data_IF_285658525320
#
_entry.id   IF_285658525320
#
_cell.length_a   1.000
_cell.length_b   1.000
_cell.length_c   1.000
_cell.angle_alpha   90.00
_cell.angle_beta   90.00
_cell.angle_gamma   90.00
#
_symmetry.space_group_name_H-M   'P 1'
#
loop_
_entity.id
_entity.type
_entity.pdbx_description
1 polymer ?
#
# COMPACT_ATOMS: atom_id res chain seq x y z
N UNK A 1 -8.40 43.73 8.19
CA UNK A 1 -7.35 43.45 7.87
C UNK A 1 -7.10 41.86 8.34
N UNK A 2 -7.28 41.40 6.46
CA UNK A 2 -7.01 40.10 6.36
C UNK A 2 -5.58 40.05 5.90
N UNK A 3 -5.16 39.35 6.22
CA UNK A 3 -4.30 38.40 6.63
C UNK A 3 -3.87 37.80 5.06
N UNK A 4 -2.24 37.37 4.29
CA UNK A 4 -2.28 37.19 2.90
C UNK A 4 -2.16 35.46 3.00
N UNK A 5 -2.44 34.65 2.22
CA UNK A 5 -1.94 33.76 2.24
C UNK A 5 -0.40 33.50 2.03
N UNK A 6 0.31 32.80 2.36
CA UNK A 6 1.26 32.07 2.41
C UNK A 6 1.60 31.27 1.01
N UNK A 7 2.91 31.38 0.27
CA UNK A 7 2.82 30.71 -0.97
C UNK A 7 3.51 29.24 -0.37
N UNK A 8 2.91 28.15 0.09
CA UNK A 8 3.55 26.95 -0.51
C UNK A 8 4.19 26.49 -1.40
N UNK A 9 5.89 26.63 -1.44
CA UNK A 9 6.48 26.13 -2.30
C UNK A 9 6.75 24.84 -2.02
N UNK A 10 6.34 23.92 -3.11
CA UNK A 10 6.37 22.51 -3.02
C UNK A 10 7.78 22.49 -3.93
N UNK A 11 9.21 22.20 -3.11
CA UNK A 11 9.92 21.71 -4.28
C UNK A 11 10.16 20.44 -4.39
N UNK A 12 9.79 19.75 -5.43
CA UNK A 12 9.51 18.53 -6.25
C UNK A 12 11.02 17.93 -6.33
N UNK A 13 11.35 17.33 -5.14
CA UNK A 13 13.00 16.59 -5.27
C UNK A 13 12.52 15.27 -6.15
N UNK A 14 13.00 14.89 -7.25
CA UNK A 14 12.71 14.15 -8.17
C UNK A 14 13.51 13.29 -7.44
N UNK A 15 13.06 11.80 -6.53
CA UNK A 15 14.30 11.06 -6.40
C UNK A 15 14.07 9.72 -6.99
N UNK A 16 15.41 9.99 -8.05
CA UNK A 16 16.18 8.34 -8.35
C UNK A 16 16.44 7.47 -7.58
N UNK A 17 15.68 6.54 -6.63
CA UNK A 17 16.13 5.57 -6.12
C UNK A 17 15.52 4.19 -6.37
N UNK A 18 15.58 3.63 -7.58
CA UNK A 18 15.13 2.07 -7.53
C UNK A 18 16.73 1.75 -8.22
N UNK A 19 17.12 1.26 -7.06
CA UNK A 19 18.56 0.44 -7.29
C UNK A 19 19.52 0.38 -5.93
N UNK A 20 18.71 -0.24 -5.07
CA UNK A 20 20.08 -1.02 -3.70
C UNK A 20 18.63 -1.80 -3.22
N UNK A 21 17.78 -3.13 -3.60
CA UNK A 21 17.64 -4.25 -3.00
C UNK A 21 18.29 -5.55 -3.78
N UNK A 22 19.28 -5.66 -3.31
CA UNK A 22 20.08 -7.27 -3.04
C UNK A 22 21.65 -6.75 -2.49
N UNK A 23 21.57 -6.85 -1.14
CA UNK A 23 23.05 -6.70 -0.31
C UNK A 23 23.03 -7.50 0.97
N UNK A 24 22.51 -8.84 0.56
CA UNK A 24 23.00 -9.27 2.02
C UNK A 24 22.72 -10.86 1.59
N UNK A 25 23.78 -11.87 1.17
CA UNK A 25 23.69 -13.16 1.10
C UNK A 25 24.92 -13.76 1.71
N UNK A 26 24.99 -14.44 2.82
CA UNK A 26 26.26 -14.94 3.40
C UNK A 26 26.88 -15.94 2.50
N UNK A 27 28.58 -15.70 3.16
CA UNK A 27 29.36 -16.33 2.57
C UNK A 27 29.21 -17.89 1.38
N UNK A 28 28.73 -17.69 0.16
CA UNK A 28 29.78 -19.23 -0.38
C UNK A 28 31.29 -19.04 -0.57
N UNK A 29 31.86 -20.57 -0.41
CA UNK A 29 32.97 -20.39 -0.60
C UNK A 29 34.02 -19.77 -1.99
N UNK A 30 34.98 -19.36 -1.62
CA UNK A 30 35.99 -19.08 -3.36
C UNK A 30 36.13 -20.58 -3.88
N UNK A 31 35.37 -20.26 -5.08
CA UNK A 31 35.82 -20.68 -6.50
C UNK A 31 34.90 -20.48 -7.33
N UNK A 32 34.83 -18.99 -7.81
CA UNK A 32 34.73 -18.84 -9.37
C UNK A 32 34.31 -17.61 -9.06
N UNK A 33 35.67 -17.06 -9.62
CA UNK A 33 35.90 -15.60 -9.85
C UNK A 33 35.71 -15.47 -11.91
N UNK A 34 35.11 -15.42 -12.38
CA UNK A 34 34.86 -15.66 -13.89
C UNK A 34 33.65 -15.11 -14.60
N UNK A 35 32.75 -14.45 -14.38
CA UNK A 35 31.96 -13.90 -15.50
C UNK A 35 31.41 -12.59 -14.48
N UNK A 36 31.59 -11.15 -15.57
CA UNK A 36 30.49 -10.35 -14.77
C UNK A 36 28.67 -10.84 -14.87
N UNK A 37 27.86 -10.34 -14.13
CA UNK A 37 26.27 -10.98 -14.32
C UNK A 37 26.21 -9.96 -15.40
N UNK A 38 25.75 -10.86 -16.04
CA UNK A 38 24.94 -10.09 -17.11
C UNK A 38 23.36 -9.34 -16.80
N UNK A 39 22.94 -8.43 -17.04
CA UNK A 39 21.74 -7.50 -16.86
C UNK A 39 20.54 -9.06 -16.98
N UNK A 40 19.82 -9.36 -15.82
CA UNK A 40 18.51 -10.05 -16.42
C UNK A 40 17.68 -10.04 -17.73
N UNK A 41 17.39 -11.10 -18.08
CA UNK A 41 16.47 -11.41 -18.82
C UNK A 41 15.52 -10.23 -18.91
N UNK A 42 14.45 -9.94 -20.11
CA UNK A 42 13.12 -9.29 -19.55
C UNK A 42 11.93 -10.14 -18.64
N UNK A 43 12.20 -11.99 -18.99
CA UNK A 43 11.49 -12.52 -18.55
C UNK A 43 11.97 -12.82 -17.17
N UNK A 44 13.18 -12.56 -16.90
CA UNK A 44 13.65 -12.81 -15.37
C UNK A 44 13.34 -12.03 -14.89
N UNK A 45 13.59 -10.40 -15.50
CA UNK A 45 12.61 -9.44 -14.55
C UNK A 45 11.41 -9.94 -13.97
N UNK A 46 10.34 -9.97 -15.27
CA UNK A 46 8.94 -10.23 -14.97
C UNK A 46 8.91 -11.06 -13.60
N UNK A 47 9.31 -12.41 -13.71
CA UNK A 47 9.20 -13.32 -12.78
C UNK A 47 9.51 -12.84 -11.24
N UNK A 48 11.08 -11.74 -11.06
CA UNK A 48 11.11 -11.09 -9.62
C UNK A 48 10.02 -10.69 -9.46
N UNK A 49 9.57 -9.55 -10.23
CA UNK A 49 8.61 -8.88 -9.89
C UNK A 49 7.40 -9.50 -9.07
N UNK A 50 6.83 -10.83 -10.18
CA UNK A 50 5.94 -11.38 -9.39
C UNK A 50 5.95 -12.17 -8.22
N UNK A 51 7.08 -12.57 -7.80
CA UNK A 51 7.71 -13.24 -6.39
C UNK A 51 7.98 -11.62 -5.62
N UNK A 52 8.01 -10.94 -5.47
CA UNK A 52 8.29 -9.55 -5.15
C UNK A 52 7.05 -9.28 -4.30
N UNK A 53 6.19 -9.36 -5.97
CA UNK A 53 3.94 -9.04 -5.28
C UNK A 53 3.76 -10.04 -4.12
N UNK A 54 4.02 -11.43 -4.60
CA UNK A 54 3.95 -12.64 -3.59
C UNK A 54 4.72 -12.02 -2.12
N UNK A 55 5.85 -11.92 -1.94
CA UNK A 55 6.01 -12.18 -0.72
C UNK A 55 5.52 -10.81 -0.13
N UNK A 56 5.16 -9.51 -0.93
CA UNK A 56 4.57 -8.11 -0.34
C UNK A 56 3.32 -8.82 0.43
N UNK A 57 2.52 -9.58 -1.08
CA UNK A 57 0.88 -10.57 -0.17
C UNK A 57 1.20 -11.34 1.03
N UNK A 58 2.30 -11.98 1.31
CA UNK A 58 2.75 -12.65 2.72
C UNK A 58 2.65 -12.30 3.66
N UNK A 59 3.67 -11.38 3.43
CA UNK A 59 3.85 -9.91 4.56
C UNK A 59 2.55 -9.43 5.30
N UNK A 60 2.09 -9.03 4.33
CA UNK A 60 0.35 -8.38 4.50
C UNK A 60 -0.58 -9.18 5.48
N UNK A 61 -0.08 -10.72 4.75
CA UNK A 61 -1.06 -10.97 5.23
C UNK A 61 -0.87 -12.04 7.26
N UNK A 62 0.67 -11.50 7.38
CA UNK A 62 0.93 -12.37 8.38
C UNK A 62 1.05 -11.11 9.55
N UNK A 63 -0.58 -10.92 10.29
CA UNK A 63 -0.81 -9.79 10.87
C UNK A 63 -1.13 -10.54 12.54
N UNK A 64 -1.02 -10.10 12.84
CA UNK A 64 -1.20 -10.63 14.48
C UNK A 64 -2.51 -10.85 15.14
N UNK A 65 -2.67 -11.96 15.87
CA UNK A 65 -3.94 -12.56 16.74
C UNK A 65 -4.77 -11.56 16.57
N UNK A 66 -5.00 -10.27 17.28
CA UNK A 66 -6.23 -9.53 17.10
C UNK A 66 -6.32 -8.37 15.81
N UNK A 67 -5.57 -8.76 14.64
CA UNK A 67 -5.52 -8.54 13.24
C UNK A 67 -4.63 -6.87 13.60
N UNK A 68 -3.91 -6.60 14.04
CA UNK A 68 -3.64 -5.55 14.46
C UNK A 68 -1.85 -5.60 13.18
N UNK A 69 -1.55 -4.66 12.59
CA UNK A 69 -0.23 -4.80 11.71
C UNK A 69 1.04 -4.25 12.38
N UNK A 70 0.87 -3.77 13.69
CA UNK A 70 1.62 -3.16 14.53
C UNK A 70 2.29 -3.72 15.46
N UNK A 71 3.45 -4.46 15.90
CA UNK A 71 3.68 -5.43 17.36
C UNK A 71 3.80 -4.09 18.26
N UNK A 72 4.11 -4.81 19.91
CA UNK A 72 4.15 -4.04 20.66
C UNK A 72 5.29 -3.00 20.55
N UNK A 73 6.39 -3.56 20.23
CA UNK A 73 7.84 -3.30 19.96
C UNK A 73 7.83 -1.89 18.74
N UNK A 74 7.41 -2.52 17.93
CA UNK A 74 7.02 -0.72 17.19
C UNK A 74 6.44 -0.10 17.39
N UNK A 75 4.99 -0.11 17.88
CA UNK A 75 4.64 0.87 18.10
C UNK A 75 5.17 1.42 19.67
N UNK A 76 5.88 0.88 20.51
CA UNK A 76 6.58 1.29 21.36
C UNK A 76 8.08 2.06 21.23
N UNK A 77 8.23 2.08 20.01
CA UNK A 77 9.58 2.31 19.58
C UNK A 77 9.38 4.05 19.10
N UNK A 78 7.92 4.38 19.06
CA UNK A 78 7.63 6.22 18.56
C UNK A 78 8.11 6.75 19.94
N UNK A 79 7.17 5.95 21.24
CA UNK A 79 8.33 6.74 22.37
C UNK A 79 9.59 7.05 23.09
N UNK A 80 10.60 7.20 21.70
CA UNK A 80 11.79 7.00 21.79
C UNK A 80 12.13 7.03 20.02
N UNK A 81 12.01 8.09 19.52
CA UNK A 81 12.32 8.11 18.17
C UNK A 81 12.65 10.08 18.41
N UNK A 82 12.85 10.67 19.23
CA UNK A 82 13.09 11.66 19.14
C UNK A 82 12.11 12.80 18.43
N UNK A 83 10.96 12.55 18.24
CA UNK A 83 9.36 13.11 17.48
C UNK A 83 8.72 13.20 18.77
N UNK A 84 8.09 14.67 18.82
CA UNK A 84 7.41 15.48 19.75
C UNK A 84 6.26 16.16 19.38
N UNK A 85 6.35 16.45 18.35
CA UNK A 85 5.05 17.64 17.73
C UNK A 85 4.09 16.20 17.01
N UNK A 86 4.27 15.11 17.45
CA UNK A 86 2.85 14.28 16.51
C UNK A 86 1.63 14.07 17.47
N UNK A 87 0.78 13.51 17.17
CA UNK A 87 -0.61 13.58 18.42
C UNK A 87 0.11 12.38 19.49
N UNK A 88 0.48 11.34 19.09
CA UNK A 88 1.11 10.16 20.23
C UNK A 88 2.17 9.36 19.42
N UNK A 89 2.98 9.14 20.00
CA UNK A 89 4.31 8.11 20.24
C UNK A 89 4.06 6.95 19.99
N UNK A 90 3.37 6.37 20.95
CA UNK A 90 3.14 5.17 21.08
C UNK A 90 1.62 5.20 21.65
N UNK A 91 0.85 3.61 21.53
CA UNK A 91 -0.59 3.62 22.14
C UNK A 91 -1.11 2.21 22.44
N UNK A 92 -1.38 1.92 23.57
CA UNK A 92 -1.49 0.72 23.92
C UNK A 92 -3.14 0.16 23.72
N UNK A 93 -3.28 -0.62 23.67
CA UNK A 93 -5.40 -0.78 23.59
C UNK A 93 -5.70 -0.18 25.09
N UNK A 94 -7.02 -0.50 25.20
CA UNK A 94 -7.60 0.17 26.91
C UNK A 94 -7.65 -1.67 27.73
N UNK A 95 -6.66 -1.73 28.48
CA UNK A 95 -7.04 -2.63 29.35
C UNK A 95 -6.53 -2.10 30.79
N UNK A 96 -6.55 -3.13 31.90
CA UNK A 96 -6.11 -3.15 33.04
C UNK A 96 -4.26 -2.59 32.86
N UNK A 97 -3.79 -1.80 33.79
CA UNK A 97 -2.70 -1.75 34.02
C UNK A 97 -1.85 -1.83 33.07
N UNK A 98 -2.02 -0.83 31.84
CA UNK A 98 -1.28 -0.89 30.60
C UNK A 98 0.44 -0.27 31.44
N UNK A 99 1.09 -0.96 30.32
CA UNK A 99 2.78 -0.17 30.47
C UNK A 99 3.37 -0.09 29.27
N UNK A 100 4.24 1.04 29.53
CA UNK A 100 5.60 0.79 28.59
C UNK A 100 6.74 0.57 28.87
N UNK A 101 8.00 0.17 28.07
CA UNK A 101 9.39 -0.27 29.02
C UNK A 101 9.98 0.41 27.63
N UNK A 102 11.66 0.85 28.35
CA UNK A 102 12.37 0.45 27.34
C UNK A 102 13.84 -0.35 27.79
N UNK A 103 14.85 -0.85 27.07
CA UNK A 103 15.94 -1.18 27.44
C UNK A 103 16.90 -0.22 26.92
N UNK A 104 17.45 0.33 27.92
CA UNK A 104 18.72 1.34 27.60
C UNK A 104 20.00 0.56 27.18
N UNK A 105 20.11 -0.75 27.36
CA UNK A 105 21.41 -1.50 26.74
C UNK A 105 22.36 -2.24 27.59
N UNK A 106 23.00 -1.41 28.98
CA UNK A 106 23.46 -1.43 30.09
C UNK A 106 22.92 -0.59 31.00
N UNK A 107 22.89 -1.10 32.29
CA UNK A 107 22.80 -0.22 33.85
C UNK A 107 24.21 1.31 33.90
N UNK A 108 23.23 2.32 33.94
CA UNK A 108 24.01 3.47 33.90
C UNK A 108 23.10 4.60 35.09
N UNK A 109 23.94 5.74 36.22
CA UNK A 109 23.34 6.38 37.08
C UNK A 109 22.62 7.12 36.18
N UNK A 110 21.02 6.76 36.47
CA UNK A 110 19.89 7.77 35.93
C UNK A 110 20.11 9.22 36.41
N UNK A 111 19.91 10.42 35.84
CA UNK A 111 19.52 11.79 37.05
C UNK A 111 18.09 12.18 36.42
N UNK A 112 17.61 11.84 35.59
CA UNK A 112 16.15 12.44 35.19
C UNK A 112 15.70 11.39 34.44
N UNK A 113 13.91 11.57 34.50
CA UNK A 113 13.59 10.86 33.44
C UNK A 113 12.32 11.93 32.71
N UNK A 114 12.16 12.21 31.95
CA UNK A 114 11.38 12.82 31.49
C UNK A 114 9.99 12.52 29.91
N UNK A 115 8.80 12.72 30.59
CA UNK A 115 7.61 12.35 29.72
C UNK A 115 6.82 13.64 29.24
N UNK A 116 6.53 13.26 27.98
CA UNK A 116 6.39 14.44 26.97
C UNK A 116 4.70 13.25 26.57
N UNK A 117 3.70 14.07 27.33
CA UNK A 117 2.31 13.90 27.12
C UNK A 117 2.15 13.95 25.58
N UNK A 118 0.30 12.98 25.16
CA UNK A 118 -0.03 12.93 23.61
C UNK A 118 -0.62 14.81 23.75
N UNK A 119 -0.77 14.99 22.33
CA UNK A 119 -1.82 15.85 22.40
C UNK A 119 -2.99 15.67 22.79
N UNK A 120 -3.65 15.03 22.65
CA UNK A 120 -4.88 14.79 22.94
C UNK A 120 -5.19 13.57 23.79
N UNK A 121 -6.57 13.96 24.93
CA UNK A 121 -6.57 12.92 25.95
C UNK A 121 -5.83 12.87 26.93
N UNK A 122 -5.08 13.75 27.06
CA UNK A 122 -4.04 14.15 27.91
C UNK A 122 -4.51 13.69 28.80
N UNK A 123 -5.85 13.72 30.23
CA UNK A 123 -6.15 13.48 31.02
C UNK A 123 -6.11 11.82 31.13
N UNK A 124 -6.04 11.40 30.17
CA UNK A 124 -5.63 9.24 30.25
C UNK A 124 -4.28 9.28 30.88
N UNK A 125 -3.48 9.84 31.16
CA UNK A 125 -1.97 9.78 31.75
C UNK A 125 -2.00 10.09 33.30
N UNK A 126 -2.86 10.49 33.59
CA UNK A 126 -3.24 11.70 35.22
C UNK A 126 -2.76 10.51 36.38
N UNK A 127 -2.63 9.11 36.29
CA UNK A 127 -2.48 8.54 37.12
C UNK A 127 -1.01 7.53 36.55
N UNK A 128 0.17 7.66 36.63
CA UNK A 128 1.24 7.40 36.58
C UNK A 128 2.05 6.60 37.79
N UNK A 129 2.53 5.24 37.41
CA UNK A 129 4.08 4.88 38.05
C UNK A 129 5.11 4.86 37.13
N UNK A 130 6.39 5.44 37.47
CA UNK A 130 7.67 5.21 36.74
C UNK A 130 8.46 4.15 37.77
N UNK A 131 8.64 3.36 37.11
CA UNK A 131 9.66 2.46 37.55
C UNK A 131 10.77 2.14 37.20
N UNK A 132 11.87 1.40 37.82
CA UNK A 132 13.23 0.88 37.36
C UNK A 132 13.61 0.04 37.67
N UNK A 133 14.29 -0.72 36.75
CA UNK A 133 15.15 -2.33 36.88
C UNK A 133 16.67 -2.01 36.34
N UNK A 134 17.86 -2.50 36.65
CA UNK A 134 18.88 -3.10 36.58
C UNK A 134 18.95 -4.45 35.52
N UNK A 135 17.86 -5.58 36.21
CA UNK A 135 17.67 -6.70 35.65
C UNK A 135 16.67 -7.22 34.56
N UNK A 136 15.73 -5.77 35.13
CA UNK A 136 14.05 -5.91 34.12
C UNK A 136 12.63 -7.30 34.75
N UNK A 137 13.46 -8.22 35.83
CA UNK A 137 12.55 -8.49 36.87
C UNK A 137 12.43 -7.81 37.95
N UNK A 138 13.19 -7.28 38.49
CA UNK A 138 12.80 -6.62 40.26
C UNK A 138 12.41 -5.17 39.88
N UNK A 139 11.73 -4.61 40.15
CA UNK A 139 11.17 -2.93 39.67
C UNK A 139 11.05 -2.47 41.02
N UNK A 140 11.76 -1.08 40.73
CA UNK A 140 11.69 -0.35 42.12
C UNK A 140 10.99 1.05 41.44
N UNK A 141 9.42 1.37 41.94
CA UNK A 141 8.17 2.61 41.81
C UNK A 141 9.79 3.90 42.39
N UNK A 142 9.90 4.83 40.95
CA UNK A 142 10.97 6.24 41.48
C UNK A 142 9.70 7.21 41.54
N UNK A 143 8.47 7.39 41.06
CA UNK A 143 7.71 8.51 40.69
C UNK A 143 6.07 7.70 40.65
N UNK A 144 5.29 8.64 41.55
CA UNK A 144 3.61 8.37 41.32
C UNK A 144 3.26 9.94 40.99
N UNK A 145 2.22 9.48 39.80
CA UNK A 145 1.60 10.69 39.86
C UNK A 145 0.12 10.07 39.97
N UNK A 146 -0.93 10.84 40.78
CA UNK A 146 -1.92 10.87 41.29
C UNK A 146 -2.83 11.96 41.27
N UNK A 147 -3.65 11.95 40.11
CA UNK A 147 -4.34 12.79 39.40
C UNK A 147 -4.57 14.38 38.52
N UNK A 148 -2.59 14.07 38.53
CA UNK A 148 -2.39 15.69 38.12
C UNK A 148 -1.57 15.24 36.37
N UNK A 149 -2.67 16.24 35.71
CA UNK A 149 -2.62 15.92 34.15
C UNK A 149 -1.46 16.62 33.86
N UNK A 150 0.05 16.16 33.17
CA UNK A 150 1.03 17.19 32.91
C UNK A 150 0.98 17.06 31.36
N UNK A 151 1.38 18.06 30.57
CA UNK A 151 1.90 18.88 29.36
C UNK A 151 3.00 17.85 28.48
N UNK A 152 3.34 18.20 27.54
CA UNK A 152 4.15 17.94 26.84
C UNK A 152 5.71 18.56 25.89
N UNK A 153 6.26 18.39 25.02
CA UNK A 153 7.10 19.50 24.03
C UNK A 153 6.22 20.70 23.94
N UNK A 154 4.87 20.41 22.92
CA UNK A 154 4.35 21.43 22.16
C UNK A 154 4.27 22.75 23.27
N UNK A 155 3.44 22.19 24.56
CA UNK A 155 3.18 23.13 25.35
C UNK A 155 3.87 23.68 26.62
N UNK A 156 5.30 23.16 26.04
CA UNK A 156 6.75 23.66 26.84
C UNK A 156 6.67 22.96 28.45
N UNK A 157 5.48 22.08 28.60
CA UNK A 157 5.08 21.36 30.13
C UNK A 157 5.06 20.00 30.57
N UNK A 158 5.97 19.09 29.71
CA UNK A 158 6.41 18.09 30.16
C UNK A 158 6.71 17.41 31.55
N UNK A 159 6.33 16.22 32.05
CA UNK A 159 7.04 15.62 33.60
C UNK A 159 8.27 15.04 33.86
N UNK A 160 8.62 16.28 34.03
CA UNK A 160 10.06 15.90 34.79
C UNK A 160 10.26 15.12 36.30
N UNK A 161 11.00 13.86 36.29
CA UNK A 161 10.97 13.02 37.32
C UNK A 161 12.71 12.93 37.62
N UNK A 162 12.74 13.58 38.61
CA UNK A 162 14.80 13.07 39.12
C UNK A 162 14.78 12.39 39.95
N UNK A 163 15.98 11.52 39.87
CA UNK A 163 16.53 10.06 39.69
C UNK A 163 17.56 10.02 40.94
N UNK A 164 18.10 11.28 41.02
CA UNK A 164 19.81 11.21 42.19
C UNK A 164 20.67 9.84 41.84
N UNK A 165 20.95 10.56 40.63
CA UNK A 165 21.81 9.31 40.50
C UNK A 165 21.88 7.56 39.90
N UNK A 166 20.51 7.16 40.54
CA UNK A 166 20.00 5.49 40.71
C UNK A 166 20.05 4.66 39.43
N UNK A 167 21.62 3.74 39.61
CA UNK A 167 21.53 2.62 38.98
C UNK A 167 19.58 2.23 38.22
N UNK A 168 20.47 1.78 36.72
CA UNK A 168 19.35 1.54 36.29
C UNK A 168 19.52 1.23 34.75
N UNK A 169 18.81 -0.47 34.11
CA UNK A 169 19.01 -0.58 32.77
C UNK A 169 17.85 -0.24 31.81
N UNK A 170 16.74 -0.83 32.49
CA UNK A 170 15.12 -0.56 31.89
C UNK A 170 14.21 0.26 32.87
N UNK A 171 13.58 1.03 32.00
CA UNK A 171 12.47 2.13 32.36
C UNK A 171 11.45 1.56 31.96
N UNK A 172 10.43 1.76 32.53
CA UNK A 172 8.99 1.25 32.65
C UNK A 172 7.98 2.31 33.34
N UNK A 173 6.84 2.89 32.03
CA UNK A 173 5.54 3.66 32.85
C UNK A 173 4.97 2.81 32.79
N UNK A 174 4.01 3.03 33.63
CA UNK A 174 2.88 1.99 33.84
C UNK A 174 1.71 2.72 34.29
N UNK A 175 0.33 2.64 34.19
CA UNK A 175 -0.89 3.65 34.32
C UNK A 175 -1.92 2.22 35.14
N UNK A 176 -2.15 2.39 36.36
CA UNK A 176 -2.59 1.56 37.81
C UNK A 176 -4.24 1.91 37.15
N UNK A 177 -4.77 1.98 36.34
CA UNK A 177 -6.15 2.36 35.95
C UNK A 177 -6.68 1.27 34.62
N UNK A 178 -8.15 0.96 34.27
CA UNK A 178 -8.13 0.26 33.22
C UNK A 178 -8.72 1.36 32.24
N UNK A 179 -7.17 1.90 31.21
CA UNK A 179 -7.06 2.68 30.35
C UNK A 179 -6.57 2.65 29.13
N UNK A 180 -6.50 3.76 28.46
CA UNK A 180 -5.23 3.51 27.14
C UNK A 180 -3.73 3.93 27.88
N UNK A 181 -2.99 3.68 27.95
CA UNK A 181 -1.23 4.23 28.06
C UNK A 181 -1.14 4.52 25.98
N UNK A 182 -0.85 5.89 26.57
CA UNK A 182 -0.02 6.62 25.09
C UNK A 182 0.50 8.41 25.54
N UNK A 183 1.70 8.30 25.19
CA UNK A 183 2.35 9.33 25.46
C UNK A 183 3.41 9.55 23.71
N UNK A 184 4.16 11.04 23.94
CA UNK A 184 4.67 11.45 22.34
C UNK A 184 5.71 10.85 23.02
N UNK A 185 6.92 10.90 23.95
CA UNK A 185 7.79 10.81 23.87
C UNK A 185 8.17 10.83 25.45
N UNK A 186 9.37 9.66 25.56
CA UNK A 186 9.79 8.94 26.92
C UNK A 186 11.64 9.38 26.87
N UNK A 187 12.01 10.21 27.32
CA UNK A 187 13.41 10.65 27.65
C UNK A 187 13.96 10.07 29.00
N UNK A 188 15.26 9.59 28.71
CA UNK A 188 16.21 9.07 29.77
C UNK A 188 17.23 9.68 29.66
N UNK A 189 18.03 10.10 30.86
CA UNK A 189 19.01 11.04 30.72
C UNK A 189 20.19 10.26 32.11
N UNK A 190 21.74 10.62 31.97
CA UNK A 190 22.37 10.31 32.99
C UNK A 190 22.80 11.24 33.49
N UNK A 191 23.80 10.82 34.69
CA UNK A 191 25.44 11.96 34.83
C UNK A 191 26.51 12.17 34.00
N UNK A 192 26.70 11.11 33.52
CA UNK A 192 28.17 11.37 32.31
C UNK A 192 27.68 11.79 31.21
N UNK A 193 26.46 12.05 30.52
CA UNK A 193 25.99 12.10 29.65
C UNK A 193 24.48 13.09 29.68
N UNK A 194 24.34 14.19 30.14
CA UNK A 194 23.41 15.00 30.85
C UNK A 194 22.34 15.21 29.22
N UNK A 195 23.03 15.54 28.82
CA UNK A 195 21.99 16.40 27.48
C UNK A 195 22.08 15.52 26.46
N UNK A 196 22.36 13.86 26.53
CA UNK A 196 21.95 12.92 25.23
C UNK A 196 20.65 11.96 26.54
N UNK A 197 19.33 12.47 25.47
CA UNK A 197 18.89 11.18 25.68
C UNK A 197 19.04 9.73 25.27
N UNK A 198 19.25 8.57 26.80
CA UNK A 198 19.66 7.53 26.40
C UNK A 198 18.65 6.85 25.86
N UNK A 199 17.37 6.70 25.99
CA UNK A 199 16.34 6.55 25.52
C UNK A 199 16.37 6.14 23.66
N UNK A 200 16.95 7.66 22.85
CA UNK A 200 16.88 7.74 21.87
C UNK A 200 17.23 6.40 21.09
N UNK A 201 16.26 5.52 19.95
CA UNK A 201 16.34 4.78 19.44
C UNK A 201 17.34 3.32 19.90
N UNK A 202 16.33 3.00 21.35
CA UNK A 202 16.88 2.08 22.12
C UNK A 202 15.59 1.23 21.72
N UNK A 203 15.79 -0.41 21.86
CA UNK A 203 14.61 -1.35 21.89
C UNK A 203 13.32 -1.04 23.47
N UNK A 204 12.47 -0.42 22.71
CA UNK A 204 11.25 -0.60 23.45
C UNK A 204 9.98 -2.08 23.07
N UNK A 205 9.28 -2.11 24.24
CA UNK A 205 7.57 -3.34 23.97
C UNK A 205 7.04 -1.77 24.95
N UNK A 206 5.35 -2.94 24.90
CA UNK A 206 4.62 -2.39 25.63
C UNK A 206 3.45 -3.47 25.80
N UNK A 207 2.44 -3.27 26.33
CA UNK A 207 1.61 -4.68 27.50
C UNK A 207 1.00 -5.24 26.05
N UNK A 208 0.50 -4.03 25.37
CA UNK A 208 -0.40 -4.48 23.94
C UNK A 208 -0.55 -3.46 22.67
N UNK A 209 -1.28 -3.47 21.95
CA UNK A 209 -1.40 -1.78 20.52
C UNK A 209 -2.62 -1.88 20.31
N UNK A 210 -2.57 -0.53 20.19
CA UNK A 210 -4.16 0.09 20.08
C UNK A 210 -4.10 -0.17 18.47
N UNK A 211 -5.78 -0.25 18.36
CA UNK A 211 -6.44 -0.75 17.43
C UNK A 211 -6.00 0.55 16.22
N UNK A 212 -5.68 1.87 16.30
CA UNK A 212 -5.29 3.51 15.99
C UNK A 212 -3.72 3.34 16.42
N UNK A 213 -2.68 2.31 16.51
CA UNK A 213 -1.86 2.50 15.74
C UNK A 213 -1.30 2.33 14.87
N UNK A 214 -0.45 3.13 13.84
CA UNK A 214 -0.29 3.69 12.80
C UNK A 214 1.50 2.54 12.31
N UNK A 215 1.44 2.04 11.41
CA UNK A 215 2.87 2.03 10.82
C UNK A 215 3.65 3.23 10.35
N UNK A 216 4.88 3.31 10.58
CA UNK A 216 6.23 4.16 10.06
C UNK A 216 5.87 3.89 8.64
N UNK A 217 5.90 5.30 7.71
CA UNK A 217 6.09 4.90 6.54
C UNK A 217 6.88 4.19 5.37
N UNK A 218 7.66 4.18 6.79
CA UNK A 218 9.12 2.84 6.11
C UNK A 218 9.38 1.86 6.71
N UNK A 219 7.74 1.47 6.98
CA UNK A 219 7.66 -0.25 7.77
C UNK A 219 7.49 -0.74 6.52
N UNK A 220 8.11 -1.91 6.60
CA UNK A 220 7.95 -3.25 6.20
C UNK A 220 7.23 -4.36 6.86
N UNK A 221 6.47 -5.20 6.64
CA UNK A 221 5.86 -6.19 6.79
C UNK A 221 6.74 -7.39 7.21
N UNK A 222 6.92 -7.70 8.24
CA UNK A 222 8.01 -8.48 8.59
C UNK A 222 7.42 -10.06 8.42
N UNK A 223 8.14 -11.21 8.36
CA UNK A 223 7.54 -12.29 7.68
C UNK A 223 8.05 -12.72 9.38
N UNK A 224 6.76 -13.59 9.52
CA UNK A 224 6.36 -14.40 10.87
C UNK A 224 6.53 -15.82 10.52
N UNK A 225 7.21 -16.84 11.08
CA UNK A 225 7.62 -17.90 10.49
C UNK A 225 5.84 -18.74 10.60
N UNK A 226 4.96 -18.48 11.76
CA UNK A 226 4.41 -19.37 12.19
C UNK A 226 2.74 -18.60 10.90
N UNK A 227 3.09 -17.70 10.72
CA UNK A 227 2.35 -17.43 9.97
C UNK A 227 2.19 -17.69 8.62
N UNK A 228 3.34 -17.87 7.95
CA UNK A 228 4.18 -17.97 6.57
C UNK A 228 3.83 -19.61 6.53
N UNK A 229 3.85 -20.56 7.71
CA UNK A 229 3.21 -21.79 7.01
C UNK A 229 1.53 -21.89 7.17
N UNK A 230 0.68 -21.22 7.48
CA UNK A 230 -0.34 -20.78 7.56
C UNK A 230 -0.84 -20.70 6.17
N UNK A 231 0.04 -19.31 5.89
CA UNK A 231 -0.68 -18.85 4.33
C UNK A 231 0.13 -19.74 3.34
N UNK A 232 1.28 -20.63 3.83
CA UNK A 232 1.11 -21.18 2.49
C UNK A 232 0.61 -22.77 1.95
N UNK A 233 0.10 -23.09 3.30
CA UNK A 233 -1.07 -24.09 3.27
C UNK A 233 -2.20 -23.93 2.34
N UNK A 234 -2.59 -22.49 3.09
CA UNK A 234 -3.69 -21.91 1.45
C UNK A 234 -3.46 -21.54 0.35
N UNK A 235 -2.05 -21.19 -0.09
CA UNK A 235 -1.90 -21.47 -0.87
C UNK A 235 -1.69 -22.82 -1.80
N UNK A 236 -1.16 -23.84 -1.40
CA UNK A 236 -1.39 -24.94 -1.78
C UNK A 236 -3.13 -25.56 -1.80
N UNK A 237 -4.14 -25.32 -1.04
CA UNK A 237 -5.01 -25.46 -1.31
C UNK A 237 -5.61 -25.08 -2.55
N UNK A 238 -5.42 -24.18 -2.18
CA UNK A 238 -6.35 -23.32 -3.63
C UNK A 238 -5.61 -23.36 -5.12
N UNK A 239 -4.49 -24.64 -5.21
CA UNK A 239 -3.83 -24.73 -6.59
C UNK A 239 -4.11 -25.71 -6.43
N UNK A 240 -4.43 -26.77 -5.59
CA UNK A 240 -4.87 -27.73 -5.54
C UNK A 240 -6.27 -28.09 -6.15
N UNK A 241 -7.32 -27.46 -5.00
CA UNK A 241 -8.04 -26.94 -5.97
C UNK A 241 -8.58 -26.55 -7.97
N UNK A 242 -7.71 -25.45 -8.13
CA UNK A 242 -7.99 -24.87 -9.05
C UNK A 242 -7.60 -26.39 -10.39
N UNK A 243 -6.46 -27.17 -10.08
CA UNK A 243 -5.88 -28.30 -10.64
C UNK A 243 -7.02 -29.70 -11.03
N UNK A 244 -7.82 -29.65 -10.00
CA UNK A 244 -9.22 -30.34 -9.73
C UNK A 244 -10.11 -29.61 -10.92
N UNK A 245 -10.49 -28.75 -11.03
CA UNK A 245 -11.30 -27.80 -11.79
C UNK A 245 -10.94 -27.89 -12.96
N UNK A 246 -9.32 -27.94 -13.37
CA UNK A 246 -8.69 -27.81 -14.89
C UNK A 246 -9.01 -29.20 -15.32
N UNK A 247 -8.96 -29.81 -14.24
CA UNK A 247 -8.64 -31.75 -14.49
C UNK A 247 -9.78 -31.96 -15.97
N UNK A 248 -9.89 -32.21 -16.84
CA UNK A 248 -10.83 -33.03 -18.00
C UNK A 248 -11.50 -31.25 -18.98
N UNK A 249 -11.57 -30.24 -18.04
CA UNK A 249 -11.38 -29.30 -18.85
C UNK A 249 -10.87 -29.20 -20.66
N UNK A 250 -11.74 -29.15 -21.39
CA UNK A 250 -10.94 -28.80 -22.78
C UNK A 250 -10.25 -28.01 -23.22
N UNK A 251 -8.79 -28.37 -24.10
CA UNK A 251 -7.91 -27.42 -24.29
C UNK A 251 -6.43 -27.16 -23.04
N UNK A 252 -7.36 -27.87 -22.03
CA UNK A 252 -6.06 -28.22 -20.74
C UNK A 252 -5.15 -29.06 -21.18
N UNK A 253 -3.90 -29.05 -21.10
CA UNK A 253 -2.68 -30.28 -21.25
C UNK A 253 -3.18 -31.69 -19.72
N UNK A 254 -2.22 -32.33 -20.29
CA UNK A 254 -1.63 -32.73 -18.82
C UNK A 254 -1.30 -32.52 -17.74
N UNK A 255 -2.04 -32.55 -16.86
CA UNK A 255 -1.74 -31.98 -15.15
C UNK A 255 -0.64 -32.96 -14.04
N UNK A 256 -0.30 -34.40 -14.76
CA UNK A 256 0.41 -35.29 -13.61
C UNK A 256 1.49 -34.24 -13.61
N UNK A 257 2.28 -33.73 -14.19
CA UNK A 257 3.52 -33.53 -13.40
C UNK A 257 3.20 -32.29 -12.08
N UNK A 258 2.37 -31.46 -12.34
CA UNK A 258 2.12 -30.75 -11.29
C UNK A 258 1.05 -31.18 -9.80
N UNK A 259 0.71 -32.25 -10.20
CA UNK A 259 -0.20 -33.39 -9.17
C UNK A 259 0.53 -33.76 -8.08
N UNK A 260 2.07 -34.22 -8.81
CA UNK A 260 3.61 -35.00 -8.05
C UNK A 260 3.79 -33.89 -7.72
N UNK A 261 3.82 -32.36 -7.99
CA UNK A 261 4.27 -31.45 -7.33
C UNK A 261 4.42 -30.97 -6.53
N UNK A 262 2.70 -30.96 -6.45
CA UNK A 262 1.48 -30.66 -5.50
C UNK A 262 1.82 -31.46 -4.28
N UNK A 263 1.52 -32.96 -3.97
CA UNK A 263 1.80 -33.75 -3.46
C UNK A 263 3.03 -33.71 -2.94
N UNK A 264 4.15 -33.85 -3.44
CA UNK A 264 5.73 -33.53 -2.53
C UNK A 264 5.73 -32.23 -1.84
N UNK A 265 5.33 -31.12 -2.21
CA UNK A 265 5.13 -29.60 -1.76
C UNK A 265 4.12 -29.41 -0.51
N UNK A 266 2.99 -30.68 -0.85
CA UNK A 266 2.17 -31.16 0.78
C UNK A 266 3.08 -31.50 2.06
N UNK A 267 3.40 -32.69 1.35
CA UNK A 267 4.75 -33.46 2.82
C UNK A 267 5.48 -32.35 3.55
N UNK A 268 6.03 -31.76 2.44
CA UNK A 268 6.93 -30.40 2.81
C UNK A 268 6.23 -29.28 3.63
N UNK A 269 4.82 -28.81 3.55
CA UNK A 269 4.43 -28.08 4.53
C UNK A 269 4.13 -28.92 5.56
N UNK A 270 3.64 -29.95 5.47
CA UNK A 270 3.91 -30.26 7.16
C UNK A 270 5.24 -30.39 8.09
N UNK A 271 6.26 -30.76 7.26
CA UNK A 271 7.46 -30.80 8.24
C UNK A 271 8.03 -29.96 8.42
N UNK A 272 7.93 -28.35 7.98
CA UNK A 272 8.32 -27.52 7.69
C UNK A 272 8.00 -26.99 9.67
N UNK A 273 8.88 -27.14 10.61
CA UNK A 273 9.30 -26.05 11.38
C UNK A 273 8.72 -24.43 11.32
N UNK A 274 7.93 -23.91 12.27
CA UNK A 274 8.07 -22.49 12.46
C UNK A 274 8.76 -21.72 12.92
N UNK A 275 10.24 -22.10 13.16
CA UNK A 275 11.26 -21.38 13.37
C UNK A 275 12.09 -21.00 12.05
N UNK A 276 12.73 -21.40 10.56
CA UNK A 276 13.02 -21.20 10.09
C UNK A 276 12.41 -20.38 8.75
N UNK A 277 12.73 -19.11 8.89
CA UNK A 277 11.60 -18.07 7.81
C UNK A 277 11.95 -18.17 6.71
N UNK A 278 13.14 -18.35 6.45
CA UNK A 278 13.94 -18.61 4.50
C UNK A 278 13.61 -19.85 4.04
N UNK A 279 13.13 -20.88 5.13
CA UNK A 279 12.61 -22.14 4.49
C UNK A 279 11.20 -21.92 4.10
N UNK A 280 10.76 -21.30 5.08
CA UNK A 280 9.14 -21.40 4.86
C UNK A 280 8.92 -19.96 3.39
N UNK A 281 9.33 -19.37 3.33
CA UNK A 281 9.43 -18.17 2.54
C UNK A 281 10.00 -18.94 0.99
N UNK A 282 10.65 -19.81 1.26
CA UNK A 282 10.99 -20.54 -0.24
C UNK A 282 9.93 -21.72 -0.53
N UNK A 283 9.68 -22.33 0.17
CA UNK A 283 8.12 -23.19 0.51
C UNK A 283 7.19 -22.81 -0.10
N UNK A 284 6.69 -21.00 0.19
CA UNK A 284 5.46 -20.56 -0.55
C UNK A 284 5.80 -20.14 -1.40
N UNK A 285 7.25 -19.10 -2.66
CA UNK A 285 7.27 -19.24 -3.53
C UNK A 285 7.19 -20.80 -3.94
N UNK A 286 7.73 -21.65 -3.89
CA UNK A 286 7.48 -22.94 -4.79
C UNK A 286 5.90 -23.72 -5.18
N UNK A 287 5.50 -23.52 -3.58
CA UNK A 287 3.69 -23.78 -4.10
C UNK A 287 3.03 -22.43 -5.08
N UNK A 288 3.30 -21.02 -4.68
CA UNK A 288 2.70 -20.23 -5.86
C UNK A 288 3.27 -20.07 -7.22
N UNK A 289 4.56 -20.80 -7.29
CA UNK A 289 4.95 -21.27 -8.50
C UNK A 289 4.37 -22.11 -9.61
N UNK A 290 4.01 -23.34 -8.88
CA UNK A 290 3.21 -24.54 -9.51
C UNK A 290 1.37 -23.82 -9.59
N UNK A 291 1.00 -23.18 -8.49
CA UNK A 291 -0.42 -22.24 -8.71
C UNK A 291 -0.45 -21.51 -9.88
N UNK A 292 0.44 -20.76 -9.91
CA UNK A 292 0.79 -19.96 -11.43
C UNK A 292 0.35 -20.76 -12.74
N UNK A 293 1.49 -21.65 -12.72
CA UNK A 293 1.60 -22.35 -13.48
C UNK A 293 0.35 -23.24 -14.09
N UNK A 294 -0.23 -23.89 -13.14
CA UNK A 294 -1.28 -24.57 -13.25
C UNK A 294 -2.47 -23.23 -13.79
N UNK A 295 -2.65 -22.12 -13.26
CA UNK A 295 -3.85 -20.84 -14.09
C UNK A 295 -3.13 -20.75 -15.55
N UNK A 296 -1.95 -20.69 -15.80
CA UNK A 296 -1.32 -20.41 -17.27
C UNK A 296 -1.65 -21.74 -17.81
N UNK A 297 -2.36 -22.59 -17.47
CA UNK A 297 -2.44 -23.64 -18.50
C UNK A 297 -4.10 -23.36 -18.84
N UNK A 298 -4.84 -22.77 -18.02
CA UNK A 298 -6.25 -22.86 -17.98
C UNK A 298 -6.43 -21.34 -19.82
N UNK A 299 -6.79 -21.87 -20.38
CA UNK A 299 -7.39 -21.63 -21.84
C UNK A 299 -8.03 -20.64 -21.74
N UNK A 300 -9.12 -20.43 -20.89
CA UNK A 300 -9.92 -18.75 -20.85
C UNK A 300 -8.79 -18.00 -20.70
N UNK A 301 -8.00 -18.26 -20.11
CA UNK A 301 -6.72 -16.86 -19.38
C UNK A 301 -5.69 -16.65 -20.19
N UNK A 302 -5.23 -17.91 -21.30
CA UNK A 302 -4.11 -17.50 -21.99
C UNK A 302 -4.67 -17.56 -23.08
N UNK A 303 -5.13 -17.95 -24.06
CA UNK A 303 -5.91 -18.15 -25.30
C UNK A 303 -5.87 -16.87 -26.42
N UNK A 304 -6.25 -16.08 -25.09
CA UNK A 304 -6.62 -14.82 -25.96
C UNK A 304 -6.02 -13.37 -25.16
N UNK A 305 -5.00 -12.53 -26.44
CA UNK A 305 -4.81 -10.98 -25.74
C UNK A 305 -5.64 -10.60 -24.91
N UNK A 306 -5.57 -9.66 -24.29
CA UNK A 306 -6.15 -8.56 -23.23
C UNK A 306 -6.57 -7.51 -24.11
N UNK A 307 -7.51 -6.68 -24.25
CA UNK A 307 -7.81 -5.08 -24.35
C UNK A 307 -7.88 -4.66 -23.06
N UNK A 308 -7.15 -3.47 -22.95
CA UNK A 308 -7.43 -2.74 -21.61
C UNK A 308 -7.26 -0.98 -22.11
N UNK A 309 -7.10 -0.15 -20.97
CA UNK A 309 -7.38 1.15 -21.41
C UNK A 309 -7.00 2.08 -19.91
N UNK A 310 -5.80 2.23 -20.56
CA UNK A 310 -4.60 3.62 -19.79
C UNK A 310 -5.07 4.75 -19.93
N UNK A 311 -5.70 5.42 -18.61
CA UNK A 311 -6.03 6.65 -18.22
C UNK A 311 -5.81 7.40 -17.37
N UNK A 312 -5.29 8.90 -16.75
CA UNK A 312 -5.05 9.25 -15.77
C UNK A 312 -6.60 9.39 -15.04
N UNK A 313 -6.93 8.95 -13.54
CA UNK A 313 -8.07 9.55 -13.04
C UNK A 313 -8.70 10.96 -12.98
N UNK A 314 -9.30 11.42 -13.16
CA UNK A 314 -9.63 13.30 -12.79
C UNK A 314 -9.43 13.54 -11.41
N UNK A 315 -8.24 14.13 -10.56
CA UNK A 315 -7.51 14.17 -9.73
C UNK A 315 -7.95 15.62 -9.38
N UNK A 316 -9.22 15.96 -9.72
CA UNK A 316 -9.80 16.95 -8.78
C UNK A 316 -10.46 17.05 -7.54
N UNK A 317 -11.77 17.31 -7.22
CA UNK A 317 -12.43 17.70 -6.34
C UNK A 317 -12.77 16.38 -5.74
N UNK A 318 -12.44 15.41 -5.69
CA UNK A 318 -12.57 13.69 -4.86
C UNK A 318 -13.72 13.48 -4.95
N UNK A 319 -14.50 13.70 -6.42
CA UNK A 319 -15.68 13.50 -6.21
C UNK A 319 -15.66 11.90 -7.65
N UNK A 320 -16.34 11.14 -7.48
CA UNK A 320 -16.00 10.13 -8.51
C UNK A 320 -17.39 10.64 -9.85
N UNK A 321 -18.26 10.92 -9.30
CA UNK A 321 -18.52 11.53 -10.84
C UNK A 321 -18.49 12.19 -11.79
N UNK A 322 -17.31 13.24 -11.03
CA UNK A 322 -16.73 13.82 -12.02
C UNK A 322 -15.57 13.52 -13.42
N UNK A 323 -15.66 11.99 -13.40
CA UNK A 323 -14.43 11.35 -14.13
C UNK A 323 -14.92 11.23 -15.43
N UNK A 324 -16.27 11.74 -15.45
CA UNK A 324 -17.35 10.83 -16.70
C UNK A 324 -17.75 12.17 -17.44
N UNK A 325 -17.11 13.67 -17.11
CA UNK A 325 -17.75 14.71 -17.68
C UNK A 325 -16.21 15.19 -18.57
N UNK A 326 -16.61 15.36 -19.63
CA UNK A 326 -14.94 15.93 -19.98
C UNK A 326 -14.85 17.36 -20.10
N UNK A 327 -16.06 17.80 -19.66
CA UNK A 327 -15.84 19.49 -18.98
C UNK A 327 -14.10 19.62 -18.38
N UNK A 328 -14.44 18.69 -16.96
CA UNK A 328 -13.34 18.80 -15.85
C UNK A 328 -11.97 18.24 -16.21
N UNK A 329 -11.48 17.48 -17.61
CA UNK A 329 -10.49 17.38 -17.93
C UNK A 329 -10.02 18.51 -18.73
N UNK A 330 -10.49 18.96 -18.84
CA UNK A 330 -10.40 20.80 -20.08
C UNK A 330 -8.68 21.34 -19.04
N UNK A 331 -8.65 21.04 -18.16
CA UNK A 331 -7.89 22.44 -17.39
C UNK A 331 -6.30 21.35 -17.18
N UNK A 332 -6.32 19.92 -17.85
CA UNK A 332 -5.38 19.16 -17.21
C UNK A 332 -4.76 18.81 -18.45
N UNK A 333 -2.91 18.87 -18.47
CA UNK A 333 -2.61 18.16 -19.71
C UNK A 333 -2.71 16.90 -20.17
N UNK A 334 -3.20 16.16 -21.96
CA UNK A 334 -3.30 15.10 -21.62
C UNK A 334 -2.31 13.89 -21.59
N UNK A 335 -1.70 12.71 -21.11
CA UNK A 335 -0.77 11.87 -20.56
C UNK A 335 -0.65 11.44 -22.18
N UNK A 336 0.69 11.47 -22.64
CA UNK A 336 0.98 10.88 -23.87
C UNK A 336 0.68 9.37 -23.90
N UNK A 337 1.09 8.47 -22.76
CA UNK A 337 1.10 7.37 -22.65
C UNK A 337 -0.14 7.17 -22.25
N UNK A 338 -1.69 8.15 -21.89
CA UNK A 338 -2.52 7.30 -22.19
C UNK A 338 -3.12 6.68 -23.76
N UNK A 339 -4.08 6.09 -23.64
CA UNK A 339 -4.67 5.46 -24.82
C UNK A 339 -5.60 3.96 -24.56
N UNK A 340 -5.88 3.33 -25.70
CA UNK A 340 -6.07 1.59 -25.96
C UNK A 340 -4.62 0.54 -26.15
N UNK A 341 -4.85 -0.44 -25.19
CA UNK A 341 -3.45 -1.03 -25.56
C UNK A 341 -4.11 -2.32 -25.79
N UNK A 342 -3.51 -3.42 -26.07
CA UNK A 342 -3.20 -4.76 -26.04
C UNK A 342 -2.39 -5.49 -25.40
N UNK A 343 -2.38 -6.25 -24.31
CA UNK A 343 -1.80 -7.43 -23.64
C UNK A 343 -1.82 -8.43 -24.55
N UNK A 344 -0.42 -8.54 -24.96
CA UNK A 344 -0.16 -9.97 -25.94
C UNK A 344 -0.40 -11.61 -25.37
N UNK A 345 0.46 -11.49 -24.39
CA UNK A 345 1.08 -12.62 -23.45
C UNK A 345 0.21 -12.33 -22.17
N UNK A 346 -1.27 -12.32 -21.61
CA UNK A 346 -1.59 -12.39 -20.79
C UNK A 346 -1.01 -12.89 -19.54
N UNK A 347 -0.36 -12.82 -17.95
CA UNK A 347 0.39 -13.37 -17.69
C UNK A 347 1.44 -14.48 -17.73
N UNK A 348 2.05 -14.27 -18.91
CA UNK A 348 3.43 -14.15 -19.54
C UNK A 348 4.32 -13.05 -19.34
N UNK A 349 4.18 -11.88 -20.17
CA UNK A 349 4.50 -10.69 -20.57
C UNK A 349 3.99 -9.62 -20.22
N UNK A 350 4.54 -8.33 -20.03
CA UNK A 350 3.54 -7.13 -20.02
C UNK A 350 4.26 -6.61 -21.49
N UNK A 351 4.30 -7.41 -22.26
CA UNK A 351 4.89 -6.89 -23.49
C UNK A 351 3.08 -6.25 -24.14
N UNK A 352 3.09 -4.86 -24.16
CA UNK A 352 2.00 -4.21 -25.08
C UNK A 352 1.95 -3.90 -26.49
N UNK A 353 1.23 -4.03 -27.01
CA UNK A 353 1.31 -3.42 -28.31
C UNK A 353 -0.31 -2.43 -28.23
N UNK A 354 0.41 -1.10 -28.81
CA UNK A 354 -0.55 0.09 -28.63
C UNK A 354 -1.77 -0.08 -29.93
N UNK A 355 -2.66 0.33 -29.37
CA UNK A 355 -3.72 0.04 -30.24
C UNK A 355 -4.33 1.55 -31.18
N UNK A 356 -4.93 2.56 -29.87
CA UNK A 356 -4.73 3.80 -29.93
C UNK A 356 -3.99 4.64 -29.34
N UNK A 357 -2.85 5.37 -29.85
CA UNK A 357 -1.98 6.27 -28.89
C UNK A 357 -2.52 7.32 -29.00
N UNK A 358 -2.37 8.19 -27.79
CA UNK A 358 -2.81 9.39 -27.16
C UNK A 358 -1.85 10.64 -27.76
N UNK A 359 -0.17 10.08 -28.37
CA UNK A 359 0.43 10.71 -28.79
C UNK A 359 -0.11 11.42 -29.95
N UNK A 360 -1.27 10.99 -30.90
CA UNK A 360 -1.73 11.77 -32.00
C UNK A 360 -2.98 12.47 -31.53
N UNK A 361 -4.02 12.15 -30.68
CA UNK A 361 -5.46 12.49 -30.22
C UNK A 361 -4.90 13.53 -29.26
N UNK A 362 -4.33 13.96 -28.51
CA UNK A 362 -3.90 14.47 -26.89
C UNK A 362 -5.36 15.14 -26.26
N UNK A 363 -5.85 14.24 -26.15
CA UNK A 363 -6.99 14.18 -25.16
C UNK A 363 -7.59 13.19 -24.22
N UNK A 364 -8.49 13.23 -23.79
CA UNK A 364 -9.07 12.14 -22.35
C UNK A 364 -9.82 10.73 -22.78
N UNK A 365 -9.40 9.46 -22.78
CA UNK A 365 -9.51 8.79 -22.57
C UNK A 365 -10.71 8.12 -21.65
N UNK A 366 -11.90 7.73 -21.75
CA UNK A 366 -13.04 6.99 -20.52
C UNK A 366 -13.94 5.42 -21.65
N UNK A 367 -14.09 5.01 -20.14
CA UNK A 367 -14.40 3.74 -20.62
C UNK A 367 -13.83 2.87 -21.89
N UNK A 368 -14.31 1.84 -21.62
CA UNK A 368 -14.08 0.69 -22.81
C UNK A 368 -15.21 -0.30 -23.11
N UNK A 369 -15.10 -0.85 -24.34
CA UNK A 369 -16.03 -1.97 -24.77
C UNK A 369 -15.62 -2.82 -25.89
N UNK A 370 -15.66 -3.36 -25.90
CA UNK A 370 -15.25 -4.43 -27.22
C UNK A 370 -16.43 -4.91 -28.08
N UNK A 371 -17.02 -5.44 -29.46
CA UNK A 371 -17.85 -6.01 -29.89
C UNK A 371 -17.78 -7.40 -29.42
N UNK A 372 -19.02 -7.96 -29.54
CA UNK A 372 -19.49 -9.82 -29.04
C UNK A 372 -18.06 -10.38 -29.69
N UNK A 373 -17.89 -10.29 -31.48
CA UNK A 373 -16.80 -10.84 -32.22
C UNK A 373 -15.51 -10.20 -32.14
N UNK A 374 -15.30 -9.57 -31.46
CA UNK A 374 -14.05 -9.02 -30.89
C UNK A 374 -13.53 -7.99 -32.35
N UNK A 375 -14.12 -7.72 -32.87
CA UNK A 375 -13.57 -7.11 -34.53
C UNK A 375 -13.30 -5.41 -34.33
N UNK A 376 -14.46 -5.03 -33.40
CA UNK A 376 -14.28 -3.52 -33.15
C UNK A 376 -14.40 -3.14 -31.46
N UNK A 377 -13.35 -2.72 -31.31
CA UNK A 377 -13.21 -1.50 -30.00
C UNK A 377 -14.20 -0.04 -30.03
N UNK A 378 -14.79 0.11 -28.46
CA UNK A 378 -15.06 1.66 -28.49
C UNK A 378 -14.51 1.74 -27.45
N UNK A 379 -14.53 3.27 -27.22
CA UNK A 379 -14.08 3.92 -26.04
C UNK A 379 -14.71 5.31 -26.25
N UNK A 380 -14.84 6.06 -25.29
CA UNK A 380 -15.29 7.15 -24.96
C UNK A 380 -14.15 8.09 -24.84
N UNK A 381 -13.85 9.69 -25.61
CA UNK A 381 -12.73 10.35 -25.98
C UNK A 381 -12.99 11.88 -25.79
N UNK A 382 -12.41 12.68 -24.82
CA UNK A 382 -12.70 14.45 -25.23
C UNK A 382 -11.38 14.61 -25.47
N UNK A 383 -11.05 15.64 -26.21
CA UNK A 383 -10.67 16.63 -26.79
C UNK A 383 -10.41 18.17 -25.41
N UNK A 384 -9.13 18.20 -25.51
CA UNK A 384 -9.37 19.58 -24.71
C UNK A 384 -9.63 20.43 -25.21
N UNK A 385 -9.16 20.74 -26.29
CA UNK A 385 -9.35 22.06 -27.65
C UNK A 385 -10.39 22.20 -27.96
N UNK A 386 -11.42 21.08 -27.55
CA UNK A 386 -12.89 21.22 -27.78
C UNK A 386 -13.37 22.81 -26.74
N UNK A 387 -14.83 23.25 -27.50
CA UNK A 387 -15.46 24.52 -26.82
C UNK A 387 -15.88 23.67 -25.92
N UNK A 388 -16.14 24.47 -24.38
CA UNK A 388 -17.05 24.14 -23.23
C UNK A 388 -18.42 23.46 -23.35
N UNK A 389 -18.59 22.70 -22.81
CA UNK A 389 -20.01 21.81 -22.99
C UNK A 389 -21.03 22.23 -21.82
N UNK A 390 -20.52 23.37 -21.00
CA UNK A 390 -21.60 24.13 -20.04
C UNK A 390 -20.45 25.83 -19.78
N UNK A 391 -21.67 26.05 -19.20
CA UNK A 391 -21.35 27.52 -19.54
C UNK A 391 -20.88 27.48 -17.49
N UNK A 392 -20.71 29.28 -17.32
CA UNK A 392 -20.72 29.62 -15.89
C UNK A 392 -22.17 29.15 -14.72
N UNK A 393 -21.86 28.22 -13.65
CA UNK A 393 -22.70 27.71 -12.94
C UNK A 393 -23.06 26.08 -13.74
N UNK A 394 -21.98 25.24 -14.29
CA UNK A 394 -22.32 24.32 -14.84
C UNK A 394 -23.94 24.08 -15.85
N UNK A 395 -24.20 25.06 -16.48
CA UNK A 395 -25.38 25.50 -17.46
C UNK A 395 -24.86 24.97 -18.65
N UNK A 396 -25.98 23.51 -19.12
CA UNK A 396 -25.65 23.47 -20.78
C UNK A 396 -25.60 24.54 -21.67
N UNK A 397 -24.82 24.05 -22.15
CA UNK A 397 -24.67 25.29 -23.71
C UNK A 397 -25.13 24.83 -24.67
N UNK A 398 -26.10 25.65 -25.44
CA UNK A 398 -26.43 25.05 -26.60
C UNK A 398 -25.94 24.57 -27.99
N UNK A 399 -26.40 23.74 -28.60
CA UNK A 399 -25.82 22.73 -29.59
C UNK A 399 -25.40 23.56 -30.63
N UNK A 400 -24.14 24.07 -31.18
CA UNK A 400 -23.58 24.89 -32.81
C UNK A 400 -23.28 23.99 -33.77
N UNK A 401 -24.15 23.65 -34.69
CA UNK A 401 -23.54 22.89 -35.94
C UNK A 401 -21.86 23.20 -36.64
N UNK A 402 -21.09 22.15 -36.29
CA UNK A 402 -19.68 22.21 -36.89
C UNK A 402 -19.18 22.34 -35.86
N UNK A 403 -19.19 22.55 -34.80
CA UNK A 403 -18.53 22.92 -33.29
C UNK A 403 -18.15 21.74 -32.94
N UNK A 404 -16.60 21.49 -31.89
CA UNK A 404 -16.05 20.64 -31.71
C UNK A 404 -16.51 21.16 -30.02
N UNK A 405 -16.57 20.17 -29.30
CA UNK A 405 -16.73 20.74 -28.00
C UNK A 405 -15.47 19.37 -26.75
N UNK A 406 -15.28 20.32 -26.16
CA UNK A 406 -14.77 19.36 -24.65
C UNK A 406 -15.25 18.02 -24.12
N UNK A 407 -16.21 17.80 -24.71
CA UNK A 407 -17.06 16.65 -24.07
C UNK A 407 -16.38 15.23 -24.68
N UNK A 408 -17.21 14.31 -23.61
CA UNK A 408 -16.31 12.88 -24.38
C UNK A 408 -17.52 12.28 -25.35
N UNK A 409 -17.14 12.03 -26.22
CA UNK A 409 -17.75 11.52 -27.42
C UNK A 409 -17.15 10.01 -27.55
N UNK A 410 -18.01 8.93 -28.40
CA UNK A 410 -17.45 7.44 -28.69
C UNK A 410 -16.83 7.32 -29.67
N UNK A 411 -16.02 6.53 -30.06
CA UNK A 411 -14.71 6.28 -31.20
C UNK A 411 -15.13 4.82 -31.41
N UNK A 412 -14.86 4.95 -32.05
CA UNK A 412 -14.54 3.26 -32.81
C UNK A 412 -13.53 2.98 -33.80
N UNK A 413 -12.45 2.51 -33.48
CA UNK A 413 -11.71 1.59 -34.02
C UNK A 413 -11.75 -0.11 -34.07
N UNK A 414 -11.19 -0.17 -35.53
CA UNK A 414 -11.32 -1.80 -35.36
C UNK A 414 -10.02 -2.33 -34.79
N UNK A 415 -10.20 -3.79 -34.08
CA UNK A 415 -8.82 -4.59 -33.26
C UNK A 415 -7.38 -4.38 -33.90
N UNK A 416 -7.68 -4.30 -34.97
CA UNK A 416 -5.99 -3.91 -35.83
C UNK A 416 -5.43 -2.78 -35.72
N UNK A 417 -6.60 -1.94 -34.87
CA UNK A 417 -5.97 -0.72 -35.11
C UNK A 417 -6.83 0.98 -36.23
N UNK A 418 -7.06 -0.16 -37.02
CA UNK A 418 -7.93 0.65 -38.44
C UNK A 418 -8.92 1.29 -38.67
N UNK A 419 -9.48 2.33 -39.08
CA UNK A 419 -10.55 2.99 -39.22
C UNK A 419 -10.69 3.37 -38.11
N UNK A 420 -10.21 4.49 -37.16
CA UNK A 420 -10.55 5.06 -36.19
C UNK A 420 -11.07 6.09 -36.20
N UNK A 421 -12.76 6.30 -36.21
CA UNK A 421 -13.40 7.40 -36.42
C UNK A 421 -14.51 7.57 -34.82
N UNK A 422 -14.91 8.71 -35.49
CA UNK A 422 -16.13 9.20 -33.98
C UNK A 422 -17.40 8.89 -34.63
N UNK A 423 -18.01 8.48 -33.44
CA UNK A 423 -19.31 8.28 -33.64
C UNK A 423 -20.60 9.10 -33.22
N UNK A 424 -20.49 9.82 -31.73
CA UNK A 424 -21.42 11.33 -31.27
C UNK A 424 -20.92 12.39 -31.37
N UNK A 425 -21.55 13.19 -31.38
CA UNK A 425 -20.76 14.46 -31.01
C UNK A 425 -21.70 15.98 -30.73
N UNK A 426 -21.59 16.88 -30.23
CA UNK A 426 -22.28 17.91 -29.49
C UNK A 426 -21.62 18.23 -28.17
N UNK A 427 -22.57 19.10 -27.52
CA UNK A 427 -22.21 19.54 -26.17
C UNK A 427 -22.83 18.97 -25.19
N UNK A 428 -22.71 17.45 -25.36
CA UNK A 428 -23.52 16.53 -24.25
C UNK A 428 -22.37 15.23 -24.32
N UNK A 429 -22.00 14.35 -22.88
CA UNK A 429 -20.95 13.82 -22.91
C UNK A 429 -21.58 12.45 -22.87
N UNK A 430 -20.92 11.31 -23.93
CA UNK A 430 -21.41 10.07 -24.40
C UNK A 430 -20.60 9.36 -23.85
N UNK A 431 -20.42 7.85 -23.33
CA UNK A 431 -19.87 7.10 -22.73
C UNK A 431 -20.40 5.97 -22.58
N UNK A 432 -19.69 5.10 -21.71
CA UNK A 432 -20.15 3.69 -21.61
C UNK A 432 -20.35 2.92 -22.96
N UNK A 433 -20.15 2.95 -23.69
CA UNK A 433 -20.58 1.93 -24.62
C UNK A 433 -21.08 0.57 -24.46
N UNK A 434 -22.00 -0.05 -25.27
CA UNK A 434 -22.43 -1.25 -24.83
C UNK A 434 -23.22 -1.77 -26.65
N UNK A 435 -21.99 -2.73 -26.99
CA UNK A 435 -22.50 -2.68 -28.44
C UNK A 435 -23.38 -3.87 -28.62
N UNK A 436 -24.31 -3.81 -29.62
CA UNK A 436 -25.27 -4.69 -29.40
C UNK A 436 -25.20 -6.00 -30.82
N UNK A 437 -25.86 -7.18 -30.33
CA UNK A 437 -25.48 -7.82 -31.29
C UNK A 437 -25.78 -7.65 -32.99
N UNK A 438 -26.84 -6.99 -33.01
CA UNK A 438 -27.27 -6.29 -34.28
C UNK A 438 -26.29 -5.07 -34.98
N UNK A 439 -25.31 -5.26 -34.58
CA UNK A 439 -24.19 -3.72 -34.87
C UNK A 439 -24.54 -2.60 -34.55
N UNK A 440 -25.24 -2.58 -33.59
CA UNK A 440 -26.04 -1.21 -32.88
C UNK A 440 -24.99 -0.77 -31.37
N UNK A 441 -25.03 0.20 -30.84
CA UNK A 441 -24.59 0.76 -29.72
C UNK A 441 -25.41 1.27 -28.94
N UNK A 442 -25.84 0.56 -27.51
CA UNK A 442 -26.29 1.66 -26.35
C UNK A 442 -25.36 2.57 -25.36
N UNK A 443 -25.44 2.93 -25.36
CA UNK A 443 -24.89 4.12 -24.30
C UNK A 443 -25.21 5.09 -23.14
N UNK A 444 -24.59 5.73 -22.02
CA UNK A 444 -25.01 6.51 -21.43
C UNK A 444 -24.56 8.00 -21.89
N UNK A 445 -25.37 9.00 -22.03
CA UNK A 445 -25.45 10.12 -22.13
C UNK A 445 -26.10 11.13 -21.33
N UNK A 446 -25.47 12.68 -21.45
CA UNK A 446 -25.92 13.81 -20.68
C UNK A 446 -27.19 14.71 -21.74
N UNK A 447 -27.34 14.23 -22.60
CA UNK A 447 -28.53 14.91 -23.08
C UNK A 447 -29.93 15.07 -22.19
N UNK A 448 -29.86 14.29 -21.33
CA UNK A 448 -31.28 15.05 -20.29
C UNK A 448 -30.89 15.78 -19.53
N UNK A 449 -29.64 16.31 -19.51
CA UNK A 449 -29.57 17.92 -19.07
C UNK A 449 -28.97 17.49 -17.25
N UNK A 450 -29.04 16.42 -16.49
CA UNK A 450 -28.54 16.20 -15.17
C UNK A 450 -27.48 15.76 -14.99
N UNK A 451 -26.73 16.34 -13.87
CA UNK A 451 -25.08 16.00 -13.25
C UNK A 451 -25.32 14.80 -12.68
N UNK A 452 -25.50 14.38 -12.33
CA UNK A 452 -25.87 13.20 -11.74
C UNK A 452 -25.77 11.78 -11.94
N UNK A 453 -25.03 10.83 -11.52
CA UNK A 453 -24.65 9.72 -11.95
C UNK A 453 -24.65 8.89 -11.49
N UNK A 454 -25.52 7.93 -10.70
CA UNK A 454 -25.38 7.41 -9.47
C UNK A 454 -25.47 5.88 -10.23
#
# INVERSE_FOLDING_TARGET
>A
MKKPPRPRTTILRHRLAIAAVCGSLPLATAADLGTDPHPPSPETEYRQVIEADWLQQLARACTNNDGSRITPEMDAAGACDGVKDEETGFHTDRQENPWWQVDLGKSAPLTRIVLHNARDCRERARNLRILVSEEGNTWQEVHRQDGRVFGGATDGNPLVVPLQDKAARFVRVTLPDTEYLHLNEVEVYAAGDPDRNLALGKRATQSSVSKWSTAPEDWQPGLRPEAVKVEATKALNRAEELRVDLSGTPGVPDLHAEAAALQALRAEVGGVDAADADAAQALYLRIRRVGRELALKNPLLISQPILFLMRPRYAGHGQMLYEYVGWFYRNGPPRSDAGVYVLEEPGRSMKTRTLVPNSALQGHFVTLSLSYDAQKVYFAFADPSGKPSYGPGFVPVPEEPGVKYGSFHLMEVNADGSQLRQLTDGPRDDFDPCPLPDGGIAFMSTRRGGKNRC
#
